data_IF_122936303439
#
_entry.id   IF_122936303439
#
_cell.length_a   1.000
_cell.length_b   1.000
_cell.length_c   1.000
_cell.angle_alpha   90.00
_cell.angle_beta   90.00
_cell.angle_gamma   90.00
#
_symmetry.space_group_name_H-M   'P 1'
#
loop_
_entity.id
_entity.type
_entity.pdbx_description
1 polymer ?
#
# COMPACT_ATOMS: atom_id res chain seq x y z
N UNK A 1 26.48 -1.26 -8.20
CA UNK A 1 25.43 -1.71 -7.57
C UNK A 1 24.57 -0.89 -7.80
N UNK A 2 23.13 -1.01 -8.24
CA UNK A 2 21.71 -0.19 -8.04
C UNK A 2 21.45 -0.24 -6.49
N UNK A 3 21.11 0.34 -5.62
CA UNK A 3 20.59 0.73 -4.75
C UNK A 3 19.67 0.28 -4.10
N UNK A 4 19.26 -0.78 -3.74
CA UNK A 4 17.70 -1.68 -3.42
C UNK A 4 16.58 -0.51 -3.01
N UNK A 5 15.43 -0.09 -3.91
CA UNK A 5 14.40 0.81 -3.27
C UNK A 5 13.13 -0.19 -2.18
N UNK A 6 13.17 -0.16 -1.21
CA UNK A 6 12.00 -0.31 -0.10
C UNK A 6 10.63 0.77 -0.23
N UNK A 7 9.42 0.30 -0.12
CA UNK A 7 8.22 0.58 -0.48
C UNK A 7 7.73 -0.19 0.69
N UNK A 8 6.82 0.86 1.51
CA UNK A 8 5.86 0.48 2.25
C UNK A 8 4.27 0.64 1.52
N UNK A 9 3.67 -0.37 1.21
CA UNK A 9 2.31 -0.41 0.74
C UNK A 9 0.90 -0.60 1.46
N UNK A 10 -0.17 -0.50 1.44
CA UNK A 10 -0.95 -1.14 2.19
C UNK A 10 -1.95 -2.51 1.04
N UNK A 11 -2.07 -3.61 1.64
CA UNK A 11 -2.73 -4.46 1.04
C UNK A 11 -4.24 -4.26 0.77
N UNK A 12 -4.91 -4.61 0.20
CA UNK A 12 -6.79 -5.01 0.15
C UNK A 12 -6.80 -5.81 0.78
N UNK A 13 -7.71 -5.47 1.97
CA UNK A 13 -8.77 -6.48 2.43
C UNK A 13 -10.32 -6.08 2.36
N UNK A 14 -10.47 -5.69 1.07
CA UNK A 14 -11.81 -6.08 0.90
C UNK A 14 -12.17 -7.37 -0.05
N UNK A 15 -13.26 -8.27 1.08
CA UNK A 15 -13.50 -9.33 0.56
C UNK A 15 -13.65 -8.89 -0.75
N UNK A 16 -14.68 -8.32 -1.23
CA UNK A 16 -15.71 -8.09 -2.45
C UNK A 16 -14.57 -7.98 -3.64
N UNK A 17 -13.45 -7.60 -3.34
CA UNK A 17 -12.22 -7.45 -4.67
C UNK A 17 -12.42 -9.14 -5.47
N UNK A 18 -12.09 -8.28 -6.46
CA UNK A 18 -11.88 -9.62 -7.73
C UNK A 18 -10.45 -10.55 -7.33
N UNK A 19 -10.41 -11.94 -7.18
CA UNK A 19 -9.71 -12.38 -6.88
C UNK A 19 -8.46 -12.38 -8.40
N UNK A 20 -7.60 -12.32 -7.70
CA UNK A 20 -6.15 -11.74 -8.87
C UNK A 20 -5.64 -13.01 -9.17
N UNK A 21 -5.55 -13.62 -10.46
CA UNK A 21 -5.27 -14.64 -11.20
C UNK A 21 -3.75 -14.72 -11.36
N UNK A 22 -3.35 -13.51 -11.64
CA UNK A 22 -1.66 -13.90 -12.43
C UNK A 22 -1.10 -12.40 -10.90
N UNK A 23 0.26 -12.39 -11.22
CA UNK A 23 1.13 -11.30 -10.52
C UNK A 23 1.22 -10.21 -11.80
N UNK A 24 1.27 -9.08 -11.69
CA UNK A 24 1.18 -8.01 -12.07
C UNK A 24 -0.31 -7.26 -12.70
N UNK A 25 -1.01 -7.88 -12.54
CA UNK A 25 -2.75 -7.80 -12.74
C UNK A 25 -3.13 -6.70 -12.51
N UNK A 26 -3.45 -5.53 -12.94
CA UNK A 26 -4.06 -4.12 -12.59
C UNK A 26 -5.35 -4.28 -11.84
N UNK A 27 -6.17 -3.72 -11.06
CA UNK A 27 -7.57 -3.29 -10.78
C UNK A 27 -7.12 -2.57 -9.52
N UNK A 28 -8.45 -1.74 -10.13
CA UNK A 28 -8.92 -0.01 -9.46
C UNK A 28 -10.37 -0.13 -8.85
N UNK A 29 -9.91 0.22 -7.61
CA UNK A 29 -11.73 -0.09 -6.30
C UNK A 29 -12.60 1.18 -6.63
N UNK A 30 -14.07 0.82 -6.39
CA UNK A 30 -14.92 1.95 -6.46
C UNK A 30 -14.40 2.90 -5.88
N UNK A 31 -13.57 3.50 -4.52
CA UNK A 31 -12.92 4.71 -4.57
C UNK A 31 -11.65 5.17 -5.71
N UNK A 32 -11.73 4.65 -6.35
CA UNK A 32 -10.71 4.80 -7.62
C UNK A 32 -9.28 4.24 -7.05
N UNK A 33 -9.21 4.07 -5.87
CA UNK A 33 -7.73 3.80 -5.71
C UNK A 33 -7.23 2.41 -6.67
N UNK A 34 -5.79 2.48 -7.20
CA UNK A 34 -5.11 1.66 -7.95
C UNK A 34 -4.70 0.53 -7.37
N UNK A 35 -4.46 -0.96 -7.62
CA UNK A 35 -3.84 -1.91 -6.69
C UNK A 35 -3.25 -2.81 -8.19
N UNK A 36 -2.19 -3.37 -7.58
CA UNK A 36 -1.21 -4.20 -8.09
C UNK A 36 -1.57 -6.19 -7.73
N UNK A 37 -2.05 -6.81 -8.91
CA UNK A 37 -1.15 -7.91 -7.97
C UNK A 37 -0.35 -8.31 -7.60
N UNK A 38 0.64 -9.41 -6.40
CA UNK A 38 1.46 -9.79 -5.99
C UNK A 38 1.88 -10.55 -5.62
N UNK A 39 3.08 -11.19 -5.95
CA UNK A 39 3.24 -13.16 -5.51
C UNK A 39 4.45 -12.42 -4.59
N UNK A 40 4.34 -13.04 -3.22
CA UNK A 40 5.73 -12.90 -1.96
C UNK A 40 7.10 -13.79 -3.16
N UNK A 41 8.23 -13.25 -2.97
CA UNK A 41 9.40 -13.42 -3.60
C UNK A 41 9.53 -14.93 -3.14
N UNK A 42 9.03 -15.37 -1.83
CA UNK A 42 9.60 -16.78 -1.49
C UNK A 42 8.20 -17.75 -1.58
N UNK A 43 7.40 -17.52 -2.22
CA UNK A 43 6.23 -18.17 -2.48
C UNK A 43 6.58 -19.93 -2.72
N UNK A 44 5.50 -20.12 -2.34
CA UNK A 44 5.43 -21.20 -2.42
C UNK A 44 4.48 -21.57 -3.71
N UNK A 45 4.83 -22.89 -5.11
CA UNK A 45 4.09 -23.43 -6.16
C UNK A 45 2.59 -23.33 -5.63
N UNK A 46 1.79 -22.24 -5.91
CA UNK A 46 0.05 -22.06 -6.17
C UNK A 46 -0.12 -21.29 -5.16
N UNK A 47 0.72 -20.48 -4.20
CA UNK A 47 0.36 -19.38 -3.58
C UNK A 47 0.00 -18.02 -4.81
N UNK A 48 -1.84 -17.69 -4.27
CA UNK A 48 -1.98 -16.94 -5.11
C UNK A 48 -1.48 -15.57 -4.90
N UNK A 49 -1.58 -14.23 -5.98
CA UNK A 49 -1.58 -12.94 -5.76
C UNK A 49 -2.12 -12.21 -4.68
N UNK A 50 -1.79 -11.30 -4.12
CA UNK A 50 -2.50 -10.38 -3.36
C UNK A 50 -2.86 -9.03 -3.81
N UNK A 51 -3.74 -8.64 -4.00
CA UNK A 51 -4.21 -6.67 -4.05
C UNK A 51 -3.03 -5.91 -3.71
N UNK A 52 -2.14 -5.32 -4.28
CA UNK A 52 -1.22 -4.22 -3.44
C UNK A 52 -1.50 -2.65 -3.65
N UNK A 53 -2.10 -1.52 -3.40
CA UNK A 53 -1.71 -0.35 -3.53
C UNK A 53 -0.37 -0.31 -4.43
N UNK A 54 -0.93 0.49 -5.65
CA UNK A 54 0.40 0.62 -6.38
C UNK A 54 0.95 1.73 -6.26
N UNK A 55 -0.04 2.78 -5.06
CA UNK A 55 0.85 3.92 -4.82
C UNK A 55 1.78 3.31 -3.69
N UNK A 56 3.08 3.64 -3.22
CA UNK A 56 3.98 3.34 -1.98
C UNK A 56 3.11 4.79 -1.05
N UNK A 57 3.00 4.33 0.34
CA UNK A 57 2.51 4.73 1.23
C UNK A 57 3.97 5.52 2.04
N UNK A 58 4.79 4.50 2.46
CA UNK A 58 5.99 5.44 2.99
C UNK A 58 7.80 4.65 2.12
N UNK A 59 8.32 5.08 2.08
CA UNK A 59 9.56 4.15 1.60
C UNK A 59 10.58 3.98 2.68
N UNK A 60 11.88 3.79 2.07
CA UNK A 60 13.09 3.39 3.20
C UNK A 60 13.94 4.91 4.05
N UNK A 61 13.52 6.13 3.48
CA UNK A 61 13.56 6.92 4.04
C UNK A 61 13.28 6.91 5.30
N UNK A 62 12.38 6.84 5.60
CA UNK A 62 11.76 6.67 7.61
C UNK A 62 12.48 5.55 7.66
N UNK A 63 13.63 4.95 7.89
CA UNK A 63 14.28 4.03 8.27
C UNK A 63 15.44 4.82 8.85
N UNK A 64 16.04 4.71 10.33
CA UNK A 64 16.62 5.05 10.82
C UNK A 64 18.09 4.23 10.70
N UNK A 65 17.76 2.68 10.88
CA UNK A 65 18.72 1.66 11.19
C UNK A 65 17.89 0.22 10.80
N UNK A 66 18.39 -0.66 10.47
CA UNK A 66 17.30 -2.08 10.34
C UNK A 66 18.90 -2.79 10.78
N UNK A 67 18.22 -3.90 12.18
CA UNK A 67 19.46 -5.01 12.33
C UNK A 67 18.40 -6.33 12.42
N UNK A 68 19.55 -7.29 12.48
CA UNK A 68 19.16 -8.50 12.88
C UNK A 68 18.82 -8.81 14.42
N UNK A 69 17.94 -9.62 14.92
CA UNK A 69 17.84 -9.63 16.47
C UNK A 69 16.94 -11.12 16.19
N UNK A 70 17.28 -11.29 17.70
CA UNK A 70 16.83 -13.08 18.27
C UNK A 70 15.13 -12.59 18.85
N UNK A 71 14.06 -13.36 18.36
CA UNK A 71 12.87 -13.25 19.04
C UNK A 71 12.74 -14.19 20.54
N UNK A 72 12.05 -14.29 21.15
CA UNK A 72 11.90 -15.19 22.45
C UNK A 72 12.04 -16.41 22.64
N UNK A 73 11.75 -16.80 21.25
CA UNK A 73 12.03 -18.47 20.93
C UNK A 73 13.38 -18.83 20.09
N UNK A 74 14.16 -17.85 20.39
CA UNK A 74 15.42 -18.15 19.74
C UNK A 74 15.20 -17.94 17.94
N UNK A 75 14.61 -17.52 17.17
CA UNK A 75 13.91 -17.04 15.44
C UNK A 75 14.38 -16.04 15.49
N UNK A 76 15.21 -16.20 14.35
CA UNK A 76 15.66 -14.71 13.27
C UNK A 76 14.49 -13.63 12.83
N UNK A 77 14.67 -12.32 13.57
CA UNK A 77 13.54 -10.59 12.82
C UNK A 77 14.57 -9.68 12.36
N UNK A 78 14.00 -9.29 11.80
CA UNK A 78 14.22 -8.21 11.61
C UNK A 78 13.47 -6.78 12.62
N UNK A 79 14.86 -6.20 13.37
CA UNK A 79 14.22 -4.96 14.15
C UNK A 79 15.13 -3.50 12.86
N UNK A 80 13.81 -2.66 13.46
CA UNK A 80 13.40 -1.38 12.42
C UNK A 80 13.73 -0.34 13.54
N UNK A 81 14.19 0.54 13.74
CA UNK A 81 14.58 1.52 13.99
C UNK A 81 13.98 3.31 13.11
N UNK A 82 12.86 3.98 13.60
CA UNK A 82 12.82 4.95 12.52
C UNK A 82 13.42 6.55 12.94
N UNK A 83 13.76 7.00 11.95
CA UNK A 83 13.69 8.74 12.20
C UNK A 83 12.42 8.96 12.92
N UNK A 84 12.71 10.45 13.83
CA UNK A 84 11.83 10.75 14.40
C UNK A 84 10.39 11.61 13.37
N UNK A 85 10.17 11.78 12.28
CA UNK A 85 9.62 11.95 11.54
C UNK A 85 9.05 10.57 10.72
N UNK A 86 9.89 9.37 10.40
CA UNK A 86 9.62 8.49 9.97
C UNK A 86 8.89 7.35 10.62
N UNK A 87 8.99 7.72 12.47
CA UNK A 87 8.38 7.15 13.38
C UNK A 87 6.90 7.17 13.30
N UNK A 88 6.55 9.00 13.19
CA UNK A 88 5.01 9.37 12.77
C UNK A 88 4.64 9.17 11.61
N UNK A 89 5.19 9.09 10.82
CA UNK A 89 4.59 8.47 9.20
C UNK A 89 4.22 7.17 9.43
N UNK A 90 5.04 6.68 10.31
CA UNK A 90 4.87 4.53 10.24
C UNK A 90 3.69 4.82 11.28
N UNK A 91 3.57 5.54 11.99
CA UNK A 91 2.18 5.25 13.00
C UNK A 91 1.26 5.68 12.38
N UNK A 92 1.25 7.02 11.31
CA UNK A 92 -0.13 7.29 10.48
C UNK A 92 -0.36 6.10 9.15
N UNK A 93 1.10 4.89 8.93
CA UNK A 93 0.13 4.49 7.92
C UNK A 93 -0.21 3.17 9.01
N UNK A 94 0.38 2.56 10.12
CA UNK A 94 -0.12 1.58 10.61
C UNK A 94 -0.99 1.67 11.52
N UNK A 95 -1.72 3.30 11.82
CA UNK A 95 -3.22 3.91 12.10
C UNK A 95 -4.19 3.16 11.03
N UNK A 96 -3.79 3.81 10.15
CA UNK A 96 -5.19 3.71 8.68
C UNK A 96 -4.93 1.99 8.21
N UNK A 97 -4.35 1.04 7.96
CA UNK A 97 -4.17 -0.34 8.39
C UNK A 97 -4.80 -0.97 9.27
N UNK A 98 -4.62 -0.50 10.45
CA UNK A 98 -5.33 -1.17 11.66
C UNK A 98 -6.97 -0.56 11.87
N UNK A 99 -7.35 0.73 11.15
CA UNK A 99 -8.51 0.80 10.74
C UNK A 99 -9.00 0.03 9.82
N UNK A 100 -8.61 -0.64 8.89
CA UNK A 100 -8.92 -1.68 7.90
C UNK A 100 -9.43 -2.72 8.19
N UNK A 101 -8.97 -3.37 9.74
CA UNK A 101 -9.35 -4.52 10.59
C UNK A 101 -11.35 -4.54 10.87
N UNK A 102 -11.69 -5.16 10.42
CA UNK A 102 -13.16 -5.93 10.25
C UNK A 102 -13.43 -7.35 11.16
N UNK A 103 -13.49 -6.63 12.51
CA UNK A 103 -13.68 -7.43 13.31
C UNK A 103 -14.63 -8.46 13.26
N UNK A 104 -15.67 -8.06 12.04
CA UNK A 104 -16.39 -8.80 11.84
C UNK A 104 -16.39 -10.10 10.31
N UNK A 105 -15.84 -10.15 9.90
CA UNK A 105 -15.48 -10.91 8.97
C UNK A 105 -13.70 -11.63 8.98
N UNK A 106 -13.33 -10.49 10.44
CA UNK A 106 -12.17 -11.51 10.79
C UNK A 106 -10.62 -11.65 9.52
N UNK A 107 -11.32 -10.06 8.64
CA UNK A 107 -9.82 -9.34 7.67
C UNK A 107 -9.08 -8.52 8.92
N UNK A 108 -7.97 -8.95 8.70
CA UNK A 108 -6.81 -7.87 9.17
C UNK A 108 -6.08 -7.48 8.02
N UNK A 109 -5.88 -5.63 8.22
CA UNK A 109 -5.00 -5.17 7.35
C UNK A 109 -3.70 -5.89 7.42
N UNK A 110 -2.80 -5.87 6.10
CA UNK A 110 -2.07 -5.96 5.95
C UNK A 110 -1.26 -4.97 5.55
N UNK A 111 0.51 -4.82 5.72
CA UNK A 111 1.43 -4.28 5.51
C UNK A 111 2.13 -4.73 4.41
N UNK A 112 2.19 -4.26 3.17
CA UNK A 112 3.51 -4.92 2.41
C UNK A 112 4.19 -4.23 2.10
N UNK A 113 5.72 -4.84 2.26
CA UNK A 113 7.20 -4.74 2.21
C UNK A 113 7.28 -4.90 1.07
N UNK A 114 7.54 -4.16 -0.21
CA UNK A 114 8.06 -4.36 -1.16
C UNK A 114 9.59 -3.67 -1.31
N UNK A 115 10.28 -4.14 -1.85
CA UNK A 115 11.86 -4.09 -2.50
C UNK A 115 12.20 -4.12 -3.87
N UNK A 116 12.25 -3.62 -4.98
CA UNK A 116 12.68 -3.08 -5.71
C UNK A 116 11.28 -3.98 -6.43
N UNK A 117 10.71 -3.73 -6.70
CA UNK A 117 9.27 -3.66 -7.20
C UNK A 117 8.82 -5.58 -6.78
N UNK A 118 9.25 -6.11 -5.90
CA UNK A 118 9.08 -7.16 -5.71
C UNK A 118 8.54 -7.68 -4.12
N UNK A 119 7.18 -8.11 -3.79
CA UNK A 119 6.94 -8.31 -2.67
C UNK A 119 7.33 -9.24 -1.69
N UNK A 120 8.41 -8.83 -0.63
CA UNK A 120 9.44 -9.50 0.50
C UNK A 120 8.21 -10.11 1.13
N UNK A 121 7.58 -9.08 2.27
CA UNK A 121 6.50 -9.72 3.32
C UNK A 121 5.38 -9.11 3.04
N UNK A 122 3.84 -9.63 3.71
CA UNK A 122 3.06 -8.77 3.84
C UNK A 122 2.48 -9.10 5.39
N UNK A 123 3.18 -8.74 5.84
CA UNK A 123 2.86 -9.06 7.80
C UNK A 123 1.33 -8.11 8.34
N UNK A 124 0.77 -8.91 9.42
CA UNK A 124 -0.84 -7.98 9.36
C UNK A 124 -0.40 -7.40 10.74
N UNK A 125 -1.42 -5.96 10.46
CA UNK A 125 -1.20 -4.82 11.66
C UNK A 125 -2.27 -4.73 12.37
N UNK A 126 -2.35 -4.83 13.39
CA UNK A 126 -3.35 -5.33 14.66
C UNK A 126 -3.91 -4.10 15.08
N UNK A 127 -2.62 -3.35 15.27
CA UNK A 127 -3.20 -1.92 15.56
C UNK A 127 -1.87 -0.76 15.37
N UNK A 128 -2.04 0.58 15.87
CA UNK A 128 -1.04 1.49 15.42
C UNK A 128 -0.02 1.24 15.88
N UNK A 129 0.90 1.42 15.26
CA UNK A 129 3.09 1.43 16.35
C UNK A 129 2.92 2.87 16.21
N UNK A 130 3.32 3.36 17.47
CA UNK A 130 3.28 4.60 17.72
C UNK A 130 5.06 4.89 18.46
N UNK A 131 5.70 3.52 18.42
CA UNK A 131 7.09 3.11 19.39
C UNK A 131 8.05 3.83 18.46
N UNK A 132 8.24 4.19 17.83
CA UNK A 132 9.14 4.58 16.67
C UNK A 132 10.78 3.74 16.28
N UNK A 133 9.93 2.45 16.62
CA UNK A 133 10.57 0.82 16.07
C UNK A 133 9.52 -0.04 15.54
N UNK A 134 9.66 -0.98 14.73
CA UNK A 134 9.02 -1.92 14.38
C UNK A 134 10.19 -3.42 13.97
N UNK A 135 9.23 -4.44 13.96
CA UNK A 135 10.10 -6.00 13.49
C UNK A 135 9.12 -6.25 13.01
N UNK A 136 10.38 -6.77 11.75
CA UNK A 136 9.78 -7.62 10.36
C UNK A 136 9.45 -9.16 11.10
N UNK A 137 8.90 -9.62 11.52
CA UNK A 137 9.33 -11.19 12.12
C UNK A 137 8.72 -12.26 10.46
N UNK A 138 9.75 -13.28 10.62
CA UNK A 138 9.39 -13.66 9.77
C UNK A 138 10.18 -15.34 10.04
N UNK A 139 10.35 -16.82 8.94
CA UNK A 139 10.98 -17.74 9.49
C UNK A 139 12.80 -17.75 8.87
N UNK A 140 12.96 -16.44 9.39
CA UNK A 140 14.64 -16.07 8.87
C UNK A 140 15.72 -17.16 9.68
N UNK A 141 16.16 -17.21 9.01
CA UNK A 141 17.93 -17.63 9.17
C UNK A 141 18.77 -16.37 8.99
N UNK A 142 20.01 -16.29 10.51
CA UNK A 142 20.46 -15.26 10.35
C UNK A 142 20.83 -14.09 9.31
N UNK A 143 21.23 -15.45 8.26
CA UNK A 143 21.85 -14.93 6.98
C UNK A 143 20.86 -13.94 6.55
N UNK A 144 19.79 -14.60 6.08
CA UNK A 144 19.17 -13.59 5.85
C UNK A 144 18.20 -12.41 6.37
N UNK A 145 18.24 -12.38 7.67
CA UNK A 145 17.81 -11.42 8.71
C UNK A 145 18.57 -9.94 8.37
N UNK A 146 20.20 -10.86 8.10
CA UNK A 146 21.29 -10.01 8.19
C UNK A 146 21.05 -9.05 6.99
N UNK A 147 21.20 -9.65 5.94
CA UNK A 147 21.24 -9.70 4.38
C UNK A 147 19.80 -8.51 4.27
N UNK A 148 18.74 -8.63 4.57
CA UNK A 148 17.43 -7.78 4.81
C UNK A 148 18.08 -6.60 5.68
N UNK A 149 18.53 -6.53 6.47
CA UNK A 149 19.06 -5.35 7.46
C UNK A 149 20.19 -4.44 6.44
N UNK A 150 20.87 -5.15 6.18
CA UNK A 150 21.85 -4.77 5.26
C UNK A 150 21.44 -3.90 4.08
N UNK A 151 20.38 -4.08 3.40
CA UNK A 151 19.39 -3.73 2.37
C UNK A 151 18.51 -2.67 2.80
N UNK A 152 17.88 -2.35 3.63
CA UNK A 152 17.37 -1.63 4.63
C UNK A 152 17.99 -0.75 5.28
N UNK A 153 19.38 -0.66 5.27
CA UNK A 153 20.30 0.28 5.81
C UNK A 153 20.86 1.38 4.68
N UNK A 154 20.67 0.65 3.67
CA UNK A 154 21.61 1.27 2.49
C UNK A 154 19.71 1.77 1.23
N UNK A 155 19.14 2.38 1.99
CA UNK A 155 17.94 3.05 1.24
C UNK A 155 18.42 3.93 0.30
N UNK A 156 18.18 4.26 -1.26
CA UNK A 156 18.56 4.67 -2.30
C UNK A 156 18.00 5.82 -1.83
N UNK A 157 18.96 7.28 -1.61
CA UNK A 157 18.24 8.98 -1.78
C UNK A 157 17.33 8.75 -2.94
N UNK A 158 16.26 8.46 -3.10
CA UNK A 158 15.49 8.74 -4.29
C UNK A 158 15.33 10.64 -3.79
N UNK A 159 15.37 11.56 -4.67
CA UNK A 159 14.89 12.77 -4.30
C UNK A 159 13.54 12.36 -4.90
N UNK A 160 12.71 12.61 -3.28
CA UNK A 160 11.21 12.82 -3.67
C UNK A 160 10.82 14.21 -4.41
N UNK A 161 10.54 13.28 -5.80
CA UNK A 161 9.32 13.67 -6.36
C UNK A 161 7.95 13.31 -5.95
N UNK A 162 7.19 14.43 -5.06
CA UNK A 162 5.81 14.66 -4.69
C UNK A 162 5.27 14.21 -5.65
N UNK A 163 5.02 12.39 -5.80
CA UNK A 163 3.97 11.64 -6.66
C UNK A 163 2.71 12.65 -6.80
N UNK A 164 2.08 13.09 -7.83
CA UNK A 164 1.00 13.86 -7.97
C UNK A 164 0.04 13.67 -6.88
N UNK A 165 -0.25 14.55 -6.00
CA UNK A 165 -1.76 14.45 -4.71
C UNK A 165 -2.99 14.26 -6.07
N UNK A 166 -3.12 13.59 -6.61
CA UNK A 166 -4.26 13.39 -6.84
C UNK A 166 -5.75 14.23 -6.32
N UNK A 167 -5.64 15.10 -6.39
CA UNK A 167 -7.18 16.07 -5.99
C UNK A 167 -8.17 15.64 -7.22
N UNK A 168 -8.25 14.27 -7.05
CA UNK A 168 -9.82 14.53 -7.83
C UNK A 168 -11.03 15.54 -7.65
N UNK A 169 -10.31 16.57 -8.76
CA UNK A 169 -11.17 17.77 -9.18
C UNK A 169 -12.35 17.05 -9.44
N UNK A 170 -13.72 17.93 -8.35
CA UNK A 170 -15.32 17.54 -8.44
C UNK A 170 -15.82 18.13 -9.70
N UNK A 171 -14.80 18.48 -11.15
CA UNK A 171 -15.61 19.34 -12.36
C UNK A 171 -15.86 18.42 -13.04
N UNK A 172 -16.19 16.99 -12.85
CA UNK A 172 -16.99 16.19 -13.85
C UNK A 172 -17.94 16.32 -13.47
N UNK A 173 -19.18 16.50 -12.63
CA UNK A 173 -20.65 17.05 -12.29
C UNK A 173 -20.87 18.22 -12.61
N UNK A 174 -20.04 19.43 -12.77
CA UNK A 174 -20.52 20.46 -13.20
C UNK A 174 -20.84 20.53 -14.89
N UNK A 175 -20.44 19.66 -15.74
CA UNK A 175 -20.05 19.69 -17.49
C UNK A 175 -21.29 18.98 -17.44
N UNK A 176 -21.82 18.03 -16.78
CA UNK A 176 -23.09 17.00 -17.10
C UNK A 176 -24.36 17.86 -16.47
N UNK A 177 -24.73 18.72 -15.60
CA UNK A 177 -25.53 19.45 -15.76
C UNK A 177 -25.81 20.40 -16.06
N UNK A 178 -24.99 21.09 -16.83
CA UNK A 178 -24.83 21.96 -18.17
C UNK A 178 -25.56 21.37 -19.10
N UNK A 179 -25.57 20.52 -19.30
CA UNK A 179 -25.41 19.70 -20.84
C UNK A 179 -27.08 19.21 -21.01
N UNK A 180 -27.64 18.70 -19.71
CA UNK A 180 -28.54 18.61 -19.31
C UNK A 180 -29.44 19.74 -19.16
N UNK A 181 -29.06 20.74 -18.72
CA UNK A 181 -30.64 22.05 -18.76
C UNK A 181 -30.32 22.47 -20.07
N UNK A 182 -29.48 22.91 -21.36
CA UNK A 182 -29.29 23.05 -22.27
C UNK A 182 -30.28 22.11 -23.33
N UNK A 183 -30.42 20.77 -23.05
CA UNK A 183 -31.51 19.76 -23.88
C UNK A 183 -32.61 19.92 -23.68
N UNK A 184 -32.92 20.12 -21.75
CA UNK A 184 -34.11 20.09 -22.01
C UNK A 184 -35.14 21.65 -22.04
N UNK A 185 -34.20 22.76 -22.27
CA UNK A 185 -34.58 23.63 -22.84
C UNK A 185 -35.21 24.06 -24.22
N UNK A 186 -33.73 23.45 -24.98
CA UNK A 186 -34.88 23.02 -26.26
C UNK A 186 -35.79 22.04 -26.75
N UNK A 187 -35.98 21.20 -25.96
CA UNK A 187 -36.41 20.42 -26.17
C UNK A 187 -38.15 21.23 -25.72
N UNK A 188 -37.95 22.11 -24.65
CA UNK A 188 -39.46 22.66 -24.53
C UNK A 188 -39.91 23.56 -25.30
N UNK A 189 -38.65 24.41 -26.09
CA UNK A 189 -38.76 25.36 -27.39
C UNK A 189 -39.79 24.68 -28.45
N UNK A 190 -39.19 23.44 -29.07
CA UNK A 190 -39.37 22.45 -30.01
C UNK A 190 -40.85 22.16 -29.77
N UNK A 191 -41.40 22.06 -28.24
CA UNK A 191 -42.75 21.24 -28.29
C UNK A 191 -43.76 22.59 -28.24
N UNK A 192 -43.23 23.83 -27.59
CA UNK A 192 -43.74 25.28 -27.90
C UNK A 192 -44.19 25.50 -29.51
N UNK A 193 -42.86 25.76 -30.33
CA UNK A 193 -43.21 25.90 -31.36
C UNK A 193 -44.25 24.88 -32.73
N UNK A 194 -44.40 23.55 -31.91
CA UNK A 194 -45.20 22.41 -32.80
C UNK A 194 -46.64 22.76 -32.43
N UNK A 195 -46.92 23.34 -31.18
CA UNK A 195 -48.29 23.58 -30.27
C UNK A 195 -49.14 24.75 -31.07
#
# INVERSE_FOLDING_TARGET
>A
QKPAKLEFRIVNVNTQAPVPLQEGEEWTDDEGIPYVAMIRSDAVANERPIWVRRLWSADGEIIEEAYPRQDQMGGWEVGLDFTSDGGKIFADLTGDIANLNDLTSGALGRLAIVLDGQLESAPTVKQRIDGGSAVISGNFSYREAKMLSDILNNPLKVSLSIGEKYEVSPTLAAGALSSSLNACLLGAILIIAFM
#
